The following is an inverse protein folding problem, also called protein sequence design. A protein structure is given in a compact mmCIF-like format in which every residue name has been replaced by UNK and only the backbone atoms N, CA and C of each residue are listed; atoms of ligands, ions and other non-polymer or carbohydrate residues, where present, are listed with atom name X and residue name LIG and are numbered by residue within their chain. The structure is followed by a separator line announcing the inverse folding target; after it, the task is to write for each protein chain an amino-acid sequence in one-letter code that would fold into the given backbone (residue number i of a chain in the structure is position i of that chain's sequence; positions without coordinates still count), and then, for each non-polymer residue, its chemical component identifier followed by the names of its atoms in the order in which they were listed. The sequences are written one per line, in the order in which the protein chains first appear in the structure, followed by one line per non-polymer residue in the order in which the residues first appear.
data_IF_774883935609
#
_entry.id   IF_774883935609
#
_cell.length_a   1.000
_cell.length_b   1.000
_cell.length_c   1.000
_cell.angle_alpha   90.00
_cell.angle_beta   90.00
_cell.angle_gamma   90.00
#
_symmetry.space_group_name_H-M   'P 1'
#
loop_
_entity.id
_entity.type
_entity.pdbx_description
1 polymer ?
#
# COMPACT_ATOMS: atom_id res chain seq x y z
N UNK A 1 25.68 3.09 -12.30
CA UNK A 1 25.09 2.74 -11.09
C UNK A 1 25.43 1.16 -10.42
N UNK A 2 25.73 0.83 -9.16
CA UNK A 2 26.45 -0.25 -9.01
C UNK A 2 25.49 -0.75 -7.53
N UNK A 3 24.62 -0.46 -7.24
CA UNK A 3 23.60 -0.80 -5.82
C UNK A 3 22.25 -1.46 -6.64
N UNK A 4 21.32 -2.39 -6.17
CA UNK A 4 20.33 -2.93 -6.60
C UNK A 4 19.20 -2.00 -6.86
N UNK A 5 18.94 -1.81 -8.02
CA UNK A 5 17.58 -0.88 -8.50
C UNK A 5 16.13 -1.75 -8.17
N UNK A 6 15.41 -1.00 -7.39
CA UNK A 6 14.22 -1.61 -7.09
C UNK A 6 13.04 -0.40 -7.62
N UNK A 7 12.26 -0.95 -8.01
CA UNK A 7 11.00 -0.11 -8.75
C UNK A 7 9.74 -0.25 -7.91
N UNK A 8 9.38 0.68 -7.31
CA UNK A 8 8.46 0.60 -6.98
C UNK A 8 7.02 0.91 -7.55
N UNK A 9 6.42 0.01 -8.03
CA UNK A 9 5.83 0.19 -9.41
C UNK A 9 4.11 0.22 -8.53
N UNK A 10 3.62 1.36 -8.88
CA UNK A 10 2.26 1.49 -8.34
C UNK A 10 0.79 1.13 -9.22
N UNK A 11 1.11 0.61 -10.01
CA UNK A 11 -0.04 0.28 -11.37
C UNK A 11 -0.34 1.50 -12.10
N UNK A 12 0.02 2.63 -11.79
CA UNK A 12 -0.58 3.43 -12.44
C UNK A 12 0.25 4.04 -13.88
N UNK A 13 -0.46 4.90 -14.73
CA UNK A 13 0.08 5.30 -16.48
C UNK A 13 1.64 5.69 -16.01
N UNK A 14 2.00 6.63 -14.79
CA UNK A 14 3.34 7.30 -14.68
C UNK A 14 4.41 6.20 -14.56
N UNK A 15 4.30 5.00 -13.26
CA UNK A 15 5.04 3.75 -13.41
C UNK A 15 5.02 3.06 -14.23
N UNK A 16 4.23 2.77 -15.11
CA UNK A 16 4.28 1.88 -16.28
C UNK A 16 5.29 2.28 -17.38
N UNK A 17 4.70 3.56 -17.42
CA UNK A 17 5.74 4.92 -18.63
C UNK A 17 7.38 4.63 -18.09
N UNK A 18 7.50 5.15 -17.09
CA UNK A 18 8.74 4.67 -16.20
C UNK A 18 9.50 3.32 -16.70
N UNK A 19 9.04 2.53 -15.71
CA UNK A 19 9.23 1.09 -15.78
C UNK A 19 9.54 0.94 -17.49
N UNK A 20 8.48 1.05 -18.39
CA UNK A 20 8.95 0.59 -19.77
C UNK A 20 10.24 0.97 -20.76
N UNK A 21 10.22 2.37 -19.98
CA UNK A 21 11.75 3.08 -20.28
C UNK A 21 12.76 2.37 -19.89
N UNK A 22 12.63 1.83 -18.42
CA UNK A 22 13.48 2.04 -17.76
C UNK A 22 14.27 0.17 -18.78
N UNK A 23 13.16 -1.05 -18.80
CA UNK A 23 13.61 -1.71 -19.58
C UNK A 23 13.80 -2.04 -20.60
N UNK A 24 13.62 -1.20 -21.54
CA UNK A 24 13.54 -0.78 -23.35
C UNK A 24 15.30 -0.39 -22.86
N UNK A 25 15.87 0.65 -22.32
CA UNK A 25 17.18 0.73 -22.27
C UNK A 25 17.87 -0.20 -21.25
N UNK A 26 17.47 -1.45 -20.99
CA UNK A 26 18.60 -1.63 -20.26
C UNK A 26 18.98 -1.67 -18.68
N UNK A 27 18.08 -0.92 -18.07
CA UNK A 27 18.78 -0.31 -16.68
C UNK A 27 18.73 -1.07 -15.66
N UNK A 28 17.44 -2.46 -15.82
CA UNK A 28 17.77 -3.15 -14.93
C UNK A 28 18.22 -4.90 -15.51
N UNK A 29 18.99 -5.34 -13.87
CA UNK A 29 19.71 -6.25 -14.21
C UNK A 29 19.81 -7.29 -12.68
N UNK A 30 19.29 -8.30 -13.26
CA UNK A 30 18.72 -8.91 -12.25
C UNK A 30 20.00 -9.84 -11.08
N UNK A 31 21.10 -9.49 -11.62
CA UNK A 31 22.28 -10.17 -11.06
C UNK A 31 22.78 -9.17 -10.23
N UNK A 32 22.49 -7.47 -10.29
CA UNK A 32 22.54 -6.80 -8.98
C UNK A 32 21.48 -6.33 -8.19
N UNK A 33 20.62 -7.75 -7.92
CA UNK A 33 19.69 -7.87 -7.02
C UNK A 33 18.40 -6.69 -7.09
N UNK A 34 18.03 -6.51 -8.49
CA UNK A 34 17.24 -5.76 -8.98
C UNK A 34 15.50 -6.42 -9.48
N UNK A 35 14.71 -5.96 -8.52
CA UNK A 35 13.20 -6.13 -8.77
C UNK A 35 12.36 -5.13 -9.07
N UNK A 36 11.21 -5.23 -9.86
CA UNK A 36 10.02 -4.71 -9.48
C UNK A 36 9.21 -4.88 -8.50
N UNK A 37 8.37 -4.10 -7.48
CA UNK A 37 7.75 -4.32 -6.18
C UNK A 37 6.28 -4.04 -6.87
N UNK A 38 4.84 -4.62 -7.05
CA UNK A 38 3.71 -3.90 -6.58
C UNK A 38 2.87 -4.47 -5.22
N UNK A 39 2.78 -3.78 -4.35
CA UNK A 39 2.34 -3.43 -3.01
C UNK A 39 0.60 -3.67 -3.45
N UNK A 40 0.35 -4.52 -3.53
CA UNK A 40 -1.36 -4.57 -3.49
C UNK A 40 -2.01 -4.79 -2.10
N UNK A 41 -2.74 -3.23 -1.88
CA UNK A 41 -3.73 -3.53 -0.93
C UNK A 41 -5.15 -3.92 -1.23
N UNK A 42 -5.37 -4.51 -2.16
CA UNK A 42 -7.08 -5.30 -2.52
C UNK A 42 -7.98 -4.09 -2.58
N UNK A 43 -7.53 -3.22 -2.69
CA UNK A 43 -8.13 -1.83 -3.03
C UNK A 43 -8.19 -1.26 -4.07
N UNK A 44 -7.17 -1.90 -5.15
CA UNK A 44 -6.94 -1.14 -6.31
C UNK A 44 -8.27 -1.18 -7.47
N UNK A 45 -8.03 -0.54 -7.95
CA UNK A 45 -9.00 -0.53 -9.03
C UNK A 45 -8.94 -1.94 -9.86
N UNK A 46 -10.09 -2.95 -10.50
CA UNK A 46 -9.81 -3.83 -11.26
C UNK A 46 -8.93 -4.28 -12.57
N UNK A 47 -8.90 -3.09 -13.24
CA UNK A 47 -8.15 -2.66 -13.89
C UNK A 47 -6.73 -2.45 -13.71
N UNK A 48 -6.66 -2.05 -12.71
CA UNK A 48 -4.99 -1.89 -12.40
C UNK A 48 -4.41 -3.24 -11.89
N UNK A 49 -4.98 -4.35 -11.99
CA UNK A 49 -4.58 -5.82 -11.32
C UNK A 49 -4.66 -6.12 -13.40
N UNK A 50 -5.42 -5.64 -14.13
CA UNK A 50 -5.09 -6.58 -15.39
C UNK A 50 -3.95 -5.42 -16.38
N UNK A 51 -3.53 -4.56 -16.43
CA UNK A 51 -2.26 -3.57 -16.56
C UNK A 51 -0.98 -4.58 -15.96
N UNK A 52 -1.18 -4.48 -14.21
CA UNK A 52 -0.03 -4.71 -13.75
C UNK A 52 0.12 -6.11 -14.02
N UNK A 53 -0.58 -6.87 -14.50
CA UNK A 53 0.08 -8.47 -15.06
C UNK A 53 0.58 -8.61 -15.93
N UNK A 54 -0.25 -7.50 -17.11
CA UNK A 54 0.43 -7.43 -18.42
C UNK A 54 1.78 -6.87 -18.71
N UNK A 55 2.49 -6.06 -17.65
CA UNK A 55 3.58 -5.72 -17.59
C UNK A 55 4.18 -6.19 -16.32
N UNK A 56 4.12 -7.02 -15.41
CA UNK A 56 4.34 -8.31 -15.22
C UNK A 56 4.88 -8.98 -16.22
N UNK A 57 4.59 -9.63 -16.91
CA UNK A 57 4.69 -11.12 -17.74
C UNK A 57 5.59 -10.45 -18.89
N UNK A 58 5.25 -9.06 -19.72
CA UNK A 58 6.13 -8.43 -20.25
C UNK A 58 8.11 -8.25 -19.61
N UNK A 59 7.93 -7.96 -18.56
CA UNK A 59 8.88 -7.44 -17.70
C UNK A 59 10.05 -8.59 -17.16
N UNK A 60 8.98 -10.12 -17.02
CA UNK A 60 10.16 -11.61 -16.55
C UNK A 60 10.37 -11.96 -17.53
N UNK A 61 9.14 -11.78 -19.11
CA UNK A 61 9.52 -13.23 -20.10
C UNK A 61 10.51 -12.42 -21.08
N UNK A 62 10.59 -10.76 -21.05
CA UNK A 62 10.93 -10.46 -22.52
C UNK A 62 12.38 -9.89 -22.08
N UNK A 63 12.23 -8.96 -20.55
CA UNK A 63 13.48 -8.88 -19.91
C UNK A 63 14.21 -9.40 -18.77
N UNK A 64 13.74 -10.83 -18.75
CA UNK A 64 14.16 -11.40 -17.31
C UNK A 64 14.66 -10.50 -15.85
N UNK A 65 13.45 -9.88 -16.09
CA UNK A 65 13.53 -9.11 -14.43
C UNK A 65 12.41 -9.54 -13.74
N UNK A 66 13.29 -10.00 -12.29
CA UNK A 66 11.87 -9.86 -11.70
C UNK A 66 11.14 -9.37 -11.04
N UNK A 67 9.71 -9.77 -10.90
CA UNK A 67 8.49 -8.58 -10.52
C UNK A 67 7.80 -9.56 -9.43
N UNK A 68 7.71 -8.69 -8.32
CA UNK A 68 6.93 -9.54 -7.07
C UNK A 68 5.45 -8.71 -6.84
N UNK A 69 5.00 -9.27 -6.41
CA UNK A 69 3.49 -9.18 -5.84
C UNK A 69 3.40 -9.13 -4.33
N UNK A 70 3.25 -8.09 -3.83
CA UNK A 70 3.16 -7.99 -1.91
C UNK A 70 2.16 -7.61 -1.39
N UNK A 71 1.60 -8.37 -0.82
CA UNK A 71 0.59 -8.11 1.00
C UNK A 71 0.83 -8.13 1.82
N UNK A 72 0.18 -6.98 2.49
CA UNK A 72 0.29 -6.82 4.21
C UNK A 72 -0.45 -7.98 4.71
N UNK A 73 0.31 -8.50 5.63
CA UNK A 73 -0.74 -9.87 6.58
C UNK A 73 -0.21 -9.92 7.58
N UNK A 74 -0.75 -10.29 8.20
CA UNK A 74 -0.51 -10.79 10.13
C UNK A 74 -0.02 -11.87 10.53
N UNK A 75 0.36 -12.38 11.37
CA UNK A 75 0.79 -13.60 11.73
C UNK A 75 0.42 -13.21 13.29
N UNK A 76 0.38 -14.69 13.92
CA UNK A 76 0.03 -14.89 15.77
C UNK A 76 1.70 -15.58 16.37
N UNK A 77 2.22 -14.26 17.06
CA UNK A 77 3.04 -14.98 18.13
C UNK A 77 2.97 -14.37 19.38
N UNK A 78 3.89 -15.00 20.20
CA UNK A 78 4.18 -14.42 21.19
C UNK A 78 4.67 -12.66 21.47
N UNK A 79 4.08 -12.18 22.12
CA UNK A 79 4.78 -10.62 22.61
C UNK A 79 6.08 -11.12 23.56
N UNK A 80 6.67 -9.84 23.85
CA UNK A 80 8.29 -9.89 24.73
C UNK A 80 7.45 -9.83 25.86
N UNK A 81 6.28 -9.54 26.39
CA UNK A 81 5.29 -9.97 27.51
C UNK A 81 4.81 -11.28 27.74
N UNK A 82 4.97 -12.15 26.76
CA UNK A 82 5.02 -13.44 27.05
C UNK A 82 2.64 -13.28 26.25
N UNK A 83 2.18 -12.38 25.88
CA UNK A 83 0.69 -12.43 25.57
C UNK A 83 0.80 -12.71 23.78
N UNK A 84 0.14 -13.17 23.00
CA UNK A 84 -0.17 -13.52 21.94
C UNK A 84 -0.74 -11.99 21.71
N UNK A 85 -0.03 -11.69 20.18
CA UNK A 85 -0.39 -10.57 19.21
C UNK A 85 -0.37 -10.87 17.98
N UNK A 86 -1.12 -10.25 17.28
CA UNK A 86 -0.98 -10.40 15.75
C UNK A 86 0.11 -9.52 15.48
N UNK A 87 1.54 -10.11 14.89
CA UNK A 87 2.68 -9.49 14.39
C UNK A 87 2.64 -9.08 12.76
N UNK A 88 2.65 -7.55 12.40
CA UNK A 88 2.92 -7.62 10.91
C UNK A 88 3.67 -7.92 10.26
N UNK A 89 3.76 -8.49 8.88
CA UNK A 89 4.21 -9.19 8.17
C UNK A 89 3.72 -9.09 6.45
N UNK A 90 4.65 -9.16 5.39
CA UNK A 90 4.26 -9.33 4.12
C UNK A 90 4.37 -11.15 3.97
N UNK A 91 3.46 -11.35 2.65
CA UNK A 91 2.90 -12.21 1.96
C UNK A 91 3.29 -11.95 0.55
N UNK A 92 3.84 -13.09 -0.45
CA UNK A 92 3.91 -13.09 -2.00
C UNK A 92 2.83 -13.28 -2.38
N UNK A 93 2.68 -12.91 -3.32
CA UNK A 93 1.07 -13.52 -4.17
C UNK A 93 1.77 -13.54 -5.71
N UNK A 94 0.74 -14.11 -6.24
CA UNK A 94 0.98 -14.37 -7.90
C UNK A 94 0.13 -13.53 -8.02
N UNK A 95 -0.20 -13.79 -9.87
CA UNK A 95 -1.08 -12.84 -10.61
C UNK A 95 -2.49 -13.28 -10.67
N UNK A 96 -2.66 -14.09 -10.28
CA UNK A 96 -4.14 -14.53 -10.45
C UNK A 96 -4.91 -14.43 -9.21
N UNK A 97 -6.24 -14.07 -9.41
CA UNK A 97 -7.02 -14.02 -8.17
C UNK A 97 -6.98 -15.09 -7.11
N UNK A 98 -7.13 -14.67 -5.53
CA UNK A 98 -7.06 -15.53 -4.74
C UNK A 98 -8.54 -16.77 -4.99
N UNK A 99 -8.41 -17.81 -4.68
CA UNK A 99 -9.59 -19.46 -4.79
C UNK A 99 -9.21 -20.19 -4.14
N UNK A 100 -10.32 -21.13 -3.63
CA UNK A 100 -9.78 -22.47 -3.08
C UNK A 100 -8.80 -23.09 -4.23
N UNK A 101 -8.70 -23.09 -5.04
CA UNK A 101 -7.68 -23.86 -5.96
C UNK A 101 -6.45 -22.92 -6.01
N UNK A 102 -6.12 -21.41 -5.93
CA UNK A 102 -4.88 -20.96 -5.76
C UNK A 102 -4.75 -20.36 -4.34
N UNK A 103 -4.62 -20.94 -3.56
CA UNK A 103 -4.06 -20.30 -2.25
C UNK A 103 -3.28 -19.07 -1.52
N UNK A 104 -2.32 -19.02 -2.90
CA UNK A 104 -1.24 -18.47 -3.46
C UNK A 104 -1.25 -17.07 -4.07
N UNK A 105 -2.75 -16.93 -4.34
CA UNK A 105 -3.33 -15.64 -5.46
C UNK A 105 -3.49 -14.13 -4.62
N UNK A 106 -3.90 -13.41 -5.09
CA UNK A 106 -3.56 -11.80 -4.75
C UNK A 106 -5.41 -11.77 -4.17
N UNK A 107 -5.50 -10.99 -3.16
CA UNK A 107 -6.58 -10.44 -3.05
C UNK A 107 -7.41 -9.33 -3.33
N UNK A 108 -8.50 -8.80 -3.64
CA UNK A 108 -8.66 -7.70 -4.74
C UNK A 108 -10.21 -7.24 -3.84
N UNK A 109 -10.85 -7.63 -3.33
CA UNK A 109 -12.06 -7.18 -2.37
C UNK A 109 -11.84 -6.26 -0.82
N UNK A 110 -10.71 -5.88 -0.86
CA UNK A 110 -10.13 -5.53 0.30
C UNK A 110 -9.60 -5.78 1.61
N UNK A 111 -9.68 -7.37 1.55
CA UNK A 111 -9.23 -8.36 2.55
C UNK A 111 -8.09 -7.59 3.39
N UNK A 112 -6.66 -7.01 2.42
CA UNK A 112 -5.30 -6.89 3.00
C UNK A 112 -5.98 -5.42 3.76
N UNK A 113 -6.40 -4.68 2.99
CA UNK A 113 -7.07 -3.23 3.43
C UNK A 113 -7.77 -3.15 4.99
N UNK A 114 -8.83 -4.28 5.14
CA UNK A 114 -9.31 -4.65 6.69
C UNK A 114 -8.20 -5.04 7.46
N UNK A 115 -7.55 -6.38 7.05
CA UNK A 115 -6.73 -6.74 7.62
C UNK A 115 -5.94 -5.53 8.68
N UNK A 116 -5.39 -4.60 7.79
CA UNK A 116 -4.24 -3.61 7.99
C UNK A 116 -4.90 -2.53 9.16
N UNK A 117 -6.28 -2.54 8.38
CA UNK A 117 -7.59 -1.63 9.80
C UNK A 117 -7.99 -1.92 11.18
N UNK A 118 -8.43 -3.56 10.97
CA UNK A 118 -8.63 -4.63 12.28
C UNK A 118 -6.68 -4.27 13.05
N UNK A 119 -6.15 -4.48 12.41
CA UNK A 119 -4.88 -4.71 13.36
C UNK A 119 -4.36 -3.28 13.80
N UNK A 120 -4.72 -2.08 13.55
CA UNK A 120 -4.51 -0.55 13.88
C UNK A 120 -5.60 -0.73 14.80
N UNK A 121 -7.26 -0.88 14.81
CA UNK A 121 -7.99 -0.65 15.28
C UNK A 121 -8.63 0.56 14.97
N UNK A 122 -8.22 1.53 13.92
CA UNK A 122 -8.98 2.70 12.94
C UNK A 122 -8.38 2.89 11.94
N UNK A 123 -9.30 3.17 11.07
CA UNK A 123 -9.07 3.78 9.50
C UNK A 123 -7.85 4.74 9.57
N UNK A 124 -7.09 5.04 8.00
CA UNK A 124 -6.71 5.74 7.51
C UNK A 124 -7.21 7.29 7.21
N UNK A 125 -6.68 8.38 7.85
CA UNK A 125 -6.62 9.67 7.43
C UNK A 125 -6.31 10.35 7.12
N UNK A 126 -6.10 11.62 6.81
CA UNK A 126 -5.16 12.72 6.36
C UNK A 126 -3.70 13.08 7.61
N UNK A 127 -4.19 12.70 8.64
CA UNK A 127 -3.24 12.80 9.22
C UNK A 127 -2.09 11.55 9.94
N UNK A 128 -3.30 10.48 9.69
CA UNK A 128 -3.13 8.70 10.54
C UNK A 128 -2.76 8.34 8.71
N UNK A 129 -1.59 8.50 8.36
CA UNK A 129 -1.01 7.63 6.49
C UNK A 129 -1.00 6.34 6.80
N UNK A 130 -1.59 5.25 7.39
CA UNK A 130 -1.36 3.77 7.93
C UNK A 130 -1.87 3.10 6.79
N UNK A 131 -2.14 3.25 5.61
CA UNK A 131 -2.55 2.78 4.46
C UNK A 131 -0.68 3.12 3.70
N UNK A 132 -0.36 3.57 3.90
CA UNK A 132 1.30 4.14 2.86
C UNK A 132 2.15 3.34 3.90
N UNK A 133 1.85 3.71 5.84
CA UNK A 133 2.72 2.89 6.39
C UNK A 133 2.91 1.69 6.37
N UNK A 134 1.99 0.98 6.26
CA UNK A 134 1.91 -0.52 6.57
C UNK A 134 2.37 -1.41 5.22
N UNK A 135 0.91 -0.98 4.23
CA UNK A 135 0.69 -1.74 2.90
C UNK A 135 2.13 -1.33 2.13
N UNK A 136 2.49 -0.16 2.15
CA UNK A 136 3.26 0.45 1.34
C UNK A 136 5.23 0.19 1.87
N UNK A 137 5.20 1.34 2.85
CA UNK A 137 6.79 1.62 3.39
C UNK A 137 7.27 -0.18 4.18
N UNK A 138 6.87 -0.56 5.01
CA UNK A 138 6.65 -1.36 5.72
C UNK A 138 6.66 -2.94 5.03
N UNK A 139 5.99 -3.14 4.14
CA UNK A 139 5.80 -4.49 3.16
C UNK A 139 7.11 -4.31 2.82
N UNK A 140 7.61 -3.15 1.96
CA UNK A 140 8.33 -3.31 0.88
C UNK A 140 10.24 -3.34 2.08
N UNK A 141 10.04 -2.74 2.77
CA UNK A 141 11.25 -3.08 3.72
C UNK A 141 11.53 -4.27 4.51
N UNK A 142 10.03 -4.90 4.87
CA UNK A 142 10.28 -6.08 5.24
C UNK A 142 11.13 -7.29 4.14
N UNK A 143 10.29 -7.12 2.75
CA UNK A 143 10.09 -7.67 1.44
C UNK A 143 11.78 -7.46 1.28
N UNK A 144 12.68 -6.05 1.50
CA UNK A 144 13.93 -6.09 0.88
C UNK A 144 15.34 -6.72 1.84
N UNK A 145 14.13 -7.20 3.02
CA UNK A 145 15.55 -7.45 4.21
C UNK A 145 15.53 -8.49 3.51
N UNK A 146 14.18 -9.46 3.41
CA UNK A 146 14.73 -10.64 2.92
C UNK A 146 15.12 -11.30 1.29
N UNK A 147 14.84 -10.13 0.87
CA UNK A 147 15.30 -9.94 -0.91
C UNK A 147 16.87 -10.31 -1.33
N UNK A 148 17.43 -9.22 -0.18
CA UNK A 148 18.77 -8.49 -0.09
C UNK A 148 19.67 -9.72 0.38
N UNK A 149 18.47 -10.69 1.18
CA UNK A 149 19.60 -11.25 1.77
C UNK A 149 19.70 -13.10 1.11
N UNK A 150 19.41 -12.79 0.12
CA UNK A 150 19.75 -13.66 -0.98
C UNK A 150 19.29 -15.36 -0.80
N UNK A 151 18.40 -15.29 0.05
CA UNK A 151 18.21 -16.82 0.07
C UNK A 151 17.18 -17.27 -1.10
N UNK A 152 17.11 -18.66 -0.92
CA UNK A 152 15.55 -19.07 -1.95
C UNK A 152 14.06 -18.71 -1.54
N UNK A 153 14.28 -17.76 -0.33
CA UNK A 153 12.85 -17.27 -0.43
C UNK A 153 12.61 -16.85 1.17
N UNK A 154 11.67 -17.04 1.71
CA UNK A 154 11.07 -16.44 2.88
C UNK A 154 10.71 -17.73 3.90
N UNK A 155 11.22 -17.36 5.26
CA UNK A 155 10.76 -18.27 6.28
C UNK A 155 9.33 -18.58 7.05
N UNK A 156 8.83 -19.51 7.37
CA UNK A 156 7.63 -19.46 8.29
C UNK A 156 7.63 -18.43 8.69
N UNK A 157 6.51 -17.72 9.45
CA UNK A 157 6.24 -17.01 10.29
C UNK A 157 5.27 -17.37 11.32
N UNK A 158 5.42 -17.53 12.50
CA UNK A 158 3.94 -17.48 13.62
C UNK A 158 3.93 -18.83 14.52
N UNK A 159 3.31 -19.22 14.98
CA UNK A 159 3.07 -20.73 15.71
C UNK A 159 2.19 -21.58 14.84
N UNK A 160 2.69 -23.00 15.32
CA UNK A 160 2.37 -24.33 14.43
C UNK A 160 0.73 -24.37 14.63
N UNK A 161 0.24 -24.26 15.80
CA UNK A 161 -1.37 -24.79 16.53
C UNK A 161 -2.59 -23.89 15.46
N UNK A 162 -3.38 -25.17 15.22
CA UNK A 162 -4.51 -24.58 14.50
C UNK A 162 -5.40 -23.73 14.63
N UNK A 163 -5.50 -23.32 16.21
CA UNK A 163 -6.47 -22.64 16.76
C UNK A 163 -5.81 -21.06 17.20
N UNK A 164 -6.62 -19.91 16.80
CA UNK A 164 -5.96 -18.67 17.42
C UNK A 164 -5.76 -18.76 18.98
N UNK A 165 -4.19 -18.62 19.58
CA UNK A 165 -3.42 -18.07 20.89
C UNK A 165 -4.49 -16.85 21.42
N UNK A 166 -4.71 -16.10 20.73
CA UNK A 166 -4.80 -14.94 20.97
C UNK A 166 -6.70 -14.69 22.05
N UNK A 167 -6.40 -14.86 23.51
CA UNK A 167 -7.69 -14.31 23.65
C UNK A 167 -8.93 -12.91 23.82
N UNK A 168 -10.44 -12.79 24.24
CA UNK A 168 -10.11 -11.93 24.51
C UNK A 168 -9.71 -10.99 25.50
N UNK A 169 -9.45 -11.49 26.67
CA UNK A 169 -8.97 -10.88 28.04
C UNK A 169 -7.28 -10.54 27.47
N UNK A 170 -6.52 -11.37 26.46
CA UNK A 170 -4.94 -10.87 26.10
C UNK A 170 -5.36 -9.41 25.74
N UNK A 171 -6.72 -9.15 24.34
CA UNK A 171 -6.69 -8.08 23.50
C UNK A 171 -7.29 -7.00 24.39
N UNK A 172 -7.66 -7.31 25.20
CA UNK A 172 -8.21 -6.29 26.41
C UNK A 172 -7.32 -5.70 27.05
N UNK A 173 -6.38 -6.51 27.88
CA UNK A 173 -5.55 -6.01 28.25
C UNK A 173 -4.00 -5.27 28.01
N UNK A 174 -4.08 -6.00 26.59
CA UNK A 174 -3.14 -5.28 26.17
C UNK A 174 -3.32 -3.84 25.52
N UNK A 175 -4.57 -3.54 24.63
CA UNK A 175 -5.35 -2.27 24.88
C UNK A 175 -4.79 -0.71 26.39
N UNK A 176 -5.37 -1.96 27.26
CA UNK A 176 -5.90 -1.11 28.41
C UNK A 176 -4.19 -0.67 29.11
N UNK A 177 -3.24 -1.65 28.77
CA UNK A 177 -1.85 -1.55 29.25
C UNK A 177 -1.69 -0.24 28.25
N UNK A 178 -1.59 -0.32 26.80
CA UNK A 178 -1.43 0.95 26.03
C UNK A 178 -2.55 2.64 26.37
N UNK A 179 -2.82 2.57 26.79
CA UNK A 179 -3.79 3.45 27.64
C UNK A 179 -5.16 3.43 26.92
N UNK A 180 -5.33 2.63 26.50
CA UNK A 180 -6.50 2.48 25.61
C UNK A 180 -7.79 2.93 25.92
N UNK A 181 -8.93 3.30 25.45
CA UNK A 181 -10.24 3.85 26.25
C UNK A 181 -11.16 3.10 25.40
N UNK A 182 -11.11 2.66 24.22
CA UNK A 182 -11.91 1.72 23.45
C UNK A 182 -12.83 0.67 24.52
N UNK A 183 -14.12 1.04 24.30
CA UNK A 183 -14.79 -0.11 25.39
C UNK A 183 -15.10 -1.38 24.77
N UNK A 184 -14.87 -2.85 25.53
CA UNK A 184 -14.47 -3.67 25.25
C UNK A 184 -14.93 -4.81 24.15
N UNK A 185 -16.48 -4.19 24.11
CA UNK A 185 -16.93 -4.77 22.83
C UNK A 185 -16.66 -4.25 21.43
N UNK A 186 -16.81 -2.71 21.38
CA UNK A 186 -16.60 -2.00 20.08
C UNK A 186 -14.71 -2.45 20.27
N UNK A 187 -13.94 -2.64 21.29
CA UNK A 187 -12.70 -3.35 20.94
C UNK A 187 -12.28 -4.36 19.99
N UNK A 188 -13.20 -5.64 20.46
CA UNK A 188 -13.27 -7.16 20.25
C UNK A 188 -13.90 -7.11 18.97
N UNK A 189 -15.24 -6.56 18.14
CA UNK A 189 -15.74 -6.07 17.06
C UNK A 189 -14.75 -5.74 15.99
N UNK A 190 -13.65 -4.92 16.48
CA UNK A 190 -12.60 -3.80 15.19
C UNK A 190 -11.61 -4.81 15.25
N UNK A 191 -11.39 -5.77 15.97
CA UNK A 191 -10.17 -6.81 16.09
C UNK A 191 -10.58 -8.13 15.49
N UNK A 192 -12.42 -8.26 15.15
CA UNK A 192 -12.48 -9.73 15.22
C UNK A 192 -12.08 -10.08 13.33
N UNK A 193 -11.91 -9.39 12.43
CA UNK A 193 -11.24 -9.85 11.32
C UNK A 193 -9.71 -9.53 11.37
N UNK A 194 -8.99 -9.24 11.67
CA UNK A 194 -7.70 -9.76 11.76
C UNK A 194 -7.27 -10.98 13.18
N UNK A 195 -8.63 -11.59 13.82
CA UNK A 195 -8.37 -12.77 14.39
C UNK A 195 -8.85 -13.85 13.90
N UNK A 196 -9.62 -13.14 12.67
CA UNK A 196 -10.02 -14.62 11.71
C UNK A 196 -8.84 -14.79 10.87
N UNK A 197 -7.47 -13.89 10.48
CA UNK A 197 -6.66 -14.39 9.32
C UNK A 197 -5.97 -15.13 10.08
N UNK A 198 -4.73 -15.69 8.61
CA UNK A 198 -4.33 -17.31 9.12
C UNK A 198 -3.20 -16.77 10.36
N UNK A 199 -3.20 -17.82 11.24
CA UNK A 199 -2.22 -17.73 12.34
C UNK A 199 -1.09 -17.47 12.07
N UNK A 200 -0.60 -17.99 10.64
CA UNK A 200 0.79 -18.03 10.35
C UNK A 200 0.94 -17.44 9.17
N UNK A 201 2.40 -17.27 8.75
CA UNK A 201 3.01 -16.91 6.99
C UNK A 201 3.41 -17.86 6.62
N UNK A 202 3.27 -18.57 5.83
CA UNK A 202 4.03 -20.07 5.32
C UNK A 202 5.03 -20.03 4.92
N UNK A 203 6.06 -20.35 4.80
CA UNK A 203 7.20 -20.22 3.93
C UNK A 203 6.68 -20.20 2.55
N UNK A 204 7.84 -19.40 1.87
CA UNK A 204 7.49 -18.87 0.65
C UNK A 204 8.64 -18.91 -0.32
N UNK A 205 9.09 -20.06 -1.68
CA UNK A 205 10.52 -19.58 -2.52
C UNK A 205 9.57 -18.53 -3.99
N UNK A 206 10.58 -17.58 -3.86
CA UNK A 206 10.79 -16.81 -4.80
C UNK A 206 10.45 -17.06 -6.44
N UNK A 207 10.97 -18.39 -6.37
CA UNK A 207 10.80 -18.66 -7.85
C UNK A 207 9.12 -19.01 -8.16
N UNK A 208 8.51 -19.51 -6.92
CA UNK A 208 6.99 -19.98 -7.28
C UNK A 208 6.54 -18.65 -7.75
N UNK A 209 6.47 -16.88 -7.57
CA UNK A 209 6.04 -16.21 -7.98
C UNK A 209 6.70 -15.35 -9.00
N UNK A 210 7.63 -16.12 -10.12
CA UNK A 210 8.34 -14.99 -10.52
C UNK A 210 8.93 -16.03 -11.62
N UNK A 211 8.96 -15.53 -13.48
CA UNK A 211 9.61 -16.59 -14.27
C UNK A 211 10.57 -16.20 -14.78
N UNK A 212 10.96 -14.76 -14.09
CA UNK A 212 12.32 -14.33 -14.18
C UNK A 212 13.32 -15.38 -13.15
N UNK A 213 14.85 -15.03 -13.83
CA UNK A 213 15.55 -16.02 -12.89
C UNK A 213 16.31 -15.29 -11.77
N UNK A 214 16.64 -16.46 -10.66
CA UNK A 214 16.98 -15.33 -9.60
C UNK A 214 18.61 -15.87 -9.27
N UNK A 215 19.06 -14.80 -8.61
CA UNK A 215 20.46 -14.85 -8.54
C UNK A 215 20.75 -14.46 -6.95
N UNK A 216 21.43 -15.88 -6.42
CA UNK A 216 21.50 -15.80 -4.75
C UNK A 216 23.09 -15.73 -4.55
N UNK A 217 23.67 -15.09 -5.90
CA UNK A 217 25.18 -14.94 -5.22
C UNK A 217 25.85 -13.95 -5.63
N UNK A 218 25.07 -12.67 -4.74
CA UNK A 218 25.31 -10.98 -5.47
C UNK A 218 26.57 -10.53 -4.25
N UNK A 219 28.14 -10.29 -4.53
CA UNK A 219 28.72 -9.80 -3.03
C UNK A 219 28.64 -8.46 -3.30
N UNK A 220 28.24 -7.57 -3.42
CA UNK A 220 27.97 -6.81 -3.11
C UNK A 220 27.02 -6.94 -1.96
N UNK A 221 25.97 -7.45 -2.08
CA UNK A 221 24.92 -7.21 -1.04
C UNK A 221 25.54 -8.15 0.34
N UNK A 222 26.68 -9.22 0.20
CA UNK A 222 27.00 -10.33 1.02
C UNK A 222 27.06 -9.60 2.30
N UNK A 223 28.01 -8.73 2.42
CA UNK A 223 28.48 -7.27 4.08
C UNK A 223 27.30 -6.85 4.35
N UNK A 224 25.92 -6.76 3.90
CA UNK A 224 25.20 -6.23 4.86
C UNK A 224 23.75 -7.21 5.51
N UNK A 225 24.78 -8.92 5.00
CA UNK A 225 23.64 -10.04 5.71
C UNK A 225 24.12 -10.01 7.16
N UNK A 226 23.37 -10.34 7.61
CA UNK A 226 22.72 -10.57 9.43
C UNK A 226 22.02 -11.75 10.01
N UNK A 227 22.41 -12.63 10.46
CA UNK A 227 21.48 -13.62 10.82
C UNK A 227 20.39 -14.03 9.72
N UNK A 228 21.24 -14.20 8.51
CA UNK A 228 20.18 -14.68 6.92
C UNK A 228 19.22 -13.43 6.94
N UNK A 229 19.43 -12.26 7.20
CA UNK A 229 18.60 -11.18 7.09
C UNK A 229 19.55 -9.92 6.31
N UNK A 230 19.16 -9.33 5.20
CA UNK A 230 19.86 -8.09 4.78
C UNK A 230 19.52 -6.90 5.73
N UNK A 231 20.66 -6.12 6.59
CA UNK A 231 20.77 -4.54 7.18
C UNK A 231 19.69 -3.68 6.03
N UNK A 232 18.72 -3.22 6.60
CA UNK A 232 18.20 -2.21 5.95
C UNK A 232 18.42 -0.63 6.59
N UNK A 233 19.00 -1.14 8.02
CA UNK A 233 18.76 0.27 9.14
C UNK A 233 20.52 0.07 9.71
N UNK A 234 20.91 0.93 10.36
CA UNK A 234 22.38 0.95 11.07
C UNK A 234 23.41 0.99 10.59
N UNK A 235 24.48 0.48 11.01
CA UNK A 235 25.76 0.79 10.18
C UNK A 235 26.14 -0.25 9.57
N UNK A 236 25.59 -1.35 9.33
CA UNK A 236 25.81 -2.06 7.99
C UNK A 236 24.64 -1.81 6.73
N UNK A 237 23.50 -1.00 6.90
CA UNK A 237 22.96 -0.75 6.06
C UNK A 237 22.86 -1.03 5.00
N UNK A 238 22.03 -1.49 3.45
CA UNK A 238 22.39 -2.13 2.43
C UNK A 238 22.14 -0.80 1.79
N UNK A 239 22.72 0.03 0.54
CA UNK A 239 22.30 0.89 -0.33
C UNK A 239 21.90 0.11 -1.43
N UNK A 240 20.55 1.14 -1.88
CA UNK A 240 19.94 0.74 -3.10
C UNK A 240 19.31 2.04 -3.61
N UNK A 241 19.10 1.71 -5.02
CA UNK A 241 18.39 2.96 -5.69
C UNK A 241 16.82 2.58 -5.66
N UNK A 242 16.17 3.25 -5.12
CA UNK A 242 14.49 3.40 -5.65
C UNK A 242 13.48 4.28 -6.49
N UNK A 243 13.16 3.79 -7.85
CA UNK A 243 12.67 4.35 -8.67
C UNK A 243 11.23 4.46 -8.79
N UNK A 244 10.54 5.80 -8.51
CA UNK A 244 9.02 6.53 -8.33
C UNK A 244 8.95 6.75 -9.48
N UNK A 245 7.42 6.59 -9.76
CA UNK A 245 6.62 7.30 -11.32
C UNK A 245 6.10 8.12 -10.85
N UNK A 246 6.98 9.29 -10.36
CA UNK A 246 6.26 10.76 -9.77
C UNK A 246 6.64 11.72 -11.35
N UNK A 247 5.50 12.21 -11.74
CA UNK A 247 5.52 13.48 -13.13
C UNK A 247 6.26 14.34 -12.41
N UNK A 248 6.74 15.19 -13.33
CA UNK A 248 7.77 16.70 -13.11
C UNK A 248 6.73 18.12 -12.70
N UNK A 249 5.17 17.64 -13.58
CA UNK A 249 4.11 18.42 -12.82
C UNK A 249 3.65 18.48 -11.14
N UNK A 250 4.24 17.41 -10.91
CA UNK A 250 4.27 16.46 -9.20
C UNK A 250 5.42 16.18 -8.21
N UNK A 251 6.91 17.50 -8.83
CA UNK A 251 7.88 17.29 -8.63
C UNK A 251 8.02 18.01 -6.89
N UNK A 252 7.37 18.52 -6.21
CA UNK A 252 7.25 19.07 -4.67
C UNK A 252 6.68 16.96 -4.31
N UNK A 253 6.42 16.00 -4.80
CA UNK A 253 6.04 15.17 -4.00
C UNK A 253 7.50 14.56 -3.92
N UNK A 254 8.21 14.49 -5.31
CA UNK A 254 9.74 13.97 -5.09
C UNK A 254 10.64 14.47 -3.38
N UNK A 255 10.39 15.86 -3.84
CA UNK A 255 11.15 16.41 -2.83
C UNK A 255 11.20 16.46 -1.69
N UNK A 256 9.59 16.03 -1.05
CA UNK A 256 9.09 15.84 0.48
C UNK A 256 9.84 14.34 0.78
N UNK A 257 9.74 13.55 -0.34
CA UNK A 257 10.23 11.66 -0.25
C UNK A 257 11.73 11.67 0.37
N UNK A 258 12.35 12.81 -0.78
CA UNK A 258 13.84 13.00 -0.28
C UNK A 258 14.16 13.34 0.98
N UNK A 259 13.63 14.54 1.23
CA UNK A 259 13.34 15.28 2.86
C UNK A 259 13.63 14.27 3.96
N UNK A 260 12.41 13.20 3.92
CA UNK A 260 11.97 12.34 4.68
C UNK A 260 12.94 11.70 4.75
N UNK A 261 13.58 10.46 3.50
CA UNK A 261 14.68 9.89 3.26
C UNK A 261 16.13 10.54 4.26
N UNK A 262 16.23 11.71 3.98
CA UNK A 262 17.53 12.86 4.71
C UNK A 262 17.41 12.58 6.07
N UNK A 263 16.04 12.65 6.41
CA UNK A 263 15.74 13.09 8.34
C UNK A 263 15.58 11.54 8.68
N UNK A 264 15.88 10.41 8.21
CA UNK A 264 15.87 9.46 8.38
C UNK A 264 17.08 8.75 8.98
N UNK A 265 18.16 9.28 7.86
CA UNK A 265 19.27 9.35 7.81
C UNK A 265 20.24 9.76 9.46
N UNK A 266 19.55 11.03 9.80
CA UNK A 266 20.17 11.27 11.28
C UNK A 266 19.45 10.65 12.24
N UNK A 267 18.38 9.67 11.89
CA UNK A 267 17.95 9.34 13.18
C UNK A 267 18.33 8.13 13.69
N UNK A 268 17.99 7.98 15.05
CA UNK A 268 18.90 6.56 15.90
C UNK A 268 17.89 4.99 15.55
N UNK A 269 16.61 6.11 15.51
CA UNK A 269 15.31 5.02 15.41
C UNK A 269 15.79 4.07 14.21
N UNK A 270 15.47 2.17 15.09
CA UNK A 270 15.58 1.00 13.72
C UNK A 270 13.91 0.44 13.71
N UNK A 271 13.80 1.05 12.24
CA UNK A 271 12.06 0.66 12.43
C UNK A 271 11.85 0.52 10.39
N UNK A 272 10.83 -0.95 10.64
CA UNK A 272 10.79 -0.88 9.34
C UNK A 272 9.88 -0.05 8.43
N UNK A 273 9.19 0.65 9.39
CA UNK A 273 7.86 1.66 9.57
C UNK A 273 8.79 2.72 9.20
N UNK A 274 9.70 3.31 8.51
CA UNK A 274 10.54 4.42 8.52
C UNK A 274 10.88 4.27 6.94
N UNK A 275 11.62 5.12 6.33
CA UNK A 275 12.50 5.77 5.24
C UNK A 275 13.87 4.63 5.31
N UNK A 276 14.38 3.73 4.47
CA UNK A 276 15.71 3.58 4.58
C UNK A 276 16.80 4.31 4.76
N UNK A 277 17.87 5.03 5.39
CA UNK A 277 19.06 5.50 5.57
C UNK A 277 19.41 5.15 4.50
N UNK A 278 19.71 4.14 3.36
CA UNK A 278 20.50 3.69 2.27
C UNK A 278 19.71 3.43 1.14
N UNK A 279 18.36 4.01 1.08
CA UNK A 279 17.55 4.65 0.18
C UNK A 279 18.05 5.63 -0.95
N UNK A 280 18.07 5.44 -2.23
CA UNK A 280 18.10 6.52 -2.89
C UNK A 280 17.39 6.87 -3.96
N UNK A 281 17.05 7.67 -3.50
CA UNK A 281 15.17 8.11 -4.63
C UNK A 281 15.70 8.71 -5.75
N UNK A 282 15.16 7.86 -6.97
CA UNK A 282 15.11 8.27 -8.68
C UNK A 282 13.56 8.66 -8.93
N UNK A 283 13.54 9.13 -9.78
CA UNK A 283 12.59 10.05 -10.44
C UNK A 283 12.65 10.28 -11.90
N UNK A 284 12.73 9.55 -12.65
CA UNK A 284 13.85 9.56 -13.77
C UNK A 284 11.97 10.60 -14.65
N UNK A 285 11.19 10.49 -14.71
CA UNK A 285 10.04 11.42 -14.99
C UNK A 285 10.17 12.74 -14.63
N UNK A 286 10.62 12.87 -13.55
CA UNK A 286 10.24 14.36 -13.14
C UNK A 286 12.38 15.50 -13.80
N UNK A 287 13.06 13.91 -13.77
CA UNK A 287 14.57 14.43 -14.55
C UNK A 287 14.19 14.56 -15.85
N UNK A 288 13.61 13.95 -16.74
CA UNK A 288 13.00 14.22 -17.84
C UNK A 288 12.28 15.13 -18.33
N UNK A 289 11.45 16.17 -17.11
CA UNK A 289 10.87 17.01 -17.84
C UNK A 289 8.96 16.42 -17.81
N UNK A 290 9.03 14.73 -17.86
CA UNK A 290 7.60 14.30 -18.39
C UNK A 290 6.51 14.92 -17.44
N UNK A 291 5.60 15.38 -17.81
CA UNK A 291 4.71 16.06 -16.58
C UNK A 291 3.68 14.91 -17.31
N UNK A 292 1.93 15.77 -16.98
CA UNK A 292 0.81 14.52 -17.20
C UNK A 292 0.74 14.14 -18.72
N UNK A 293 1.07 15.21 -19.81
CA UNK A 293 0.49 15.31 -20.96
C UNK A 293 1.65 14.39 -21.62
N UNK A 294 3.07 14.41 -21.51
CA UNK A 294 3.74 13.83 -21.62
C UNK A 294 3.82 12.36 -21.69
N UNK A 295 3.30 11.41 -20.39
CA UNK A 295 2.73 10.05 -19.93
C UNK A 295 1.63 10.07 -20.77
N UNK A 296 0.40 10.55 -21.43
CA UNK A 296 -0.90 10.35 -21.79
C UNK A 296 -0.56 10.18 -23.11
N UNK A 297 0.24 10.85 -23.88
CA UNK A 297 1.00 10.98 -25.26
C UNK A 297 1.84 9.72 -25.71
N UNK A 298 2.22 9.44 -24.50
CA UNK A 298 3.18 7.88 -24.68
C UNK A 298 2.07 6.96 -24.59
N UNK A 299 1.23 6.66 -23.57
CA UNK A 299 0.16 5.31 -23.91
C UNK A 299 -0.84 5.46 -24.88
N UNK A 300 -1.03 6.52 -25.57
CA UNK A 300 -1.89 6.55 -27.16
C UNK A 300 -1.23 6.09 -27.97
N UNK A 301 0.60 5.79 -27.49
CA UNK A 301 0.72 5.04 -28.67
C UNK A 301 1.25 3.86 -28.56
N UNK A 302 0.86 3.26 -27.43
CA UNK A 302 1.05 1.49 -27.26
C UNK A 302 -0.71 0.64 -27.36
N UNK A 303 -0.06 -0.38 -27.70
CA UNK A 303 -0.82 -1.55 -28.38
C UNK A 303 -1.89 -1.62 -26.55
N UNK A 304 -1.48 -1.43 -25.68
CA UNK A 304 -2.55 -1.64 -24.55
C UNK A 304 -1.83 -0.48 -23.70
N UNK A 305 -2.81 -0.27 -22.75
CA UNK A 305 -2.94 0.52 -21.35
C UNK A 305 -3.72 0.43 -20.29
N UNK A 306 -3.74 1.36 -19.56
CA UNK A 306 -4.15 0.55 -18.21
C UNK A 306 -5.86 0.57 -18.19
N UNK A 307 -6.26 1.49 -19.06
CA UNK A 307 -7.93 0.97 -19.36
C UNK A 307 -8.80 1.99 -18.19
N UNK A 308 -8.39 3.32 -17.89
CA UNK A 308 -9.08 4.14 -16.66
C UNK A 308 -9.51 5.22 -17.77
N UNK A 309 -10.13 5.93 -17.44
CA UNK A 309 -10.32 7.71 -18.58
C UNK A 309 -9.53 8.46 -18.45
N UNK A 310 -8.65 9.00 -18.85
CA UNK A 310 -7.39 9.44 -18.87
C UNK A 310 -7.41 11.43 -18.27
N UNK A 311 -8.99 11.56 -17.49
CA UNK A 311 -9.23 12.78 -16.67
C UNK A 311 -8.48 12.34 -15.14
N UNK A 312 -8.19 10.76 -14.87
CA UNK A 312 -7.37 10.66 -13.81
C UNK A 312 -8.57 10.35 -12.40
N UNK A 313 -10.19 10.25 -13.14
CA UNK A 313 -11.04 10.21 -12.05
C UNK A 313 -10.71 9.19 -11.24
N UNK A 314 -11.12 7.83 -11.65
CA UNK A 314 -10.44 6.78 -10.98
C UNK A 314 -9.24 6.34 -10.05
N UNK A 315 -8.05 6.83 -11.00
CA UNK A 315 -6.68 6.54 -10.45
C UNK A 315 -6.62 4.83 -10.06
N UNK A 316 -5.59 4.48 -9.24
CA UNK A 316 -5.58 3.35 -8.68
C UNK A 316 -6.28 2.80 -7.98
N UNK A 317 -7.01 3.53 -6.34
CA UNK A 317 -7.73 3.47 -5.87
C UNK A 317 -8.53 4.15 -5.74
N UNK A 318 -9.92 3.65 -6.07
CA UNK A 318 -10.84 4.31 -6.12
C UNK A 318 -11.59 5.50 -5.63
N UNK A 319 -11.60 5.06 -4.11
CA UNK A 319 -12.30 5.67 -2.98
C UNK A 319 -11.02 6.50 -2.01
N UNK A 320 -10.23 6.48 -2.57
CA UNK A 320 -9.15 7.05 -1.89
C UNK A 320 -9.33 8.15 -0.83
N UNK A 321 -9.42 7.87 0.49
CA UNK A 321 -10.11 9.48 1.24
C UNK A 321 -8.80 10.50 0.96
N UNK A 322 -7.60 10.62 0.11
CA UNK A 322 -6.83 11.53 -0.02
C UNK A 322 -7.46 12.22 -1.43
N UNK A 323 -8.75 11.65 -1.83
CA UNK A 323 -9.28 12.59 -3.21
C UNK A 323 -10.10 13.69 -2.34
N UNK A 324 -10.61 14.82 -3.49
CA UNK A 324 -11.09 15.86 -3.20
C UNK A 324 -12.77 14.93 -3.09
N UNK A 325 -13.57 16.30 -2.22
CA UNK A 325 -14.94 15.67 -2.22
C UNK A 325 -15.55 15.52 -3.70
N UNK A 326 -15.73 16.37 -4.52
CA UNK A 326 -16.25 16.48 -5.73
C UNK A 326 -16.01 15.04 -6.65
N UNK A 327 -14.79 15.16 -6.67
CA UNK A 327 -14.21 13.71 -7.46
C UNK A 327 -14.72 12.00 -6.56
N UNK A 328 -14.54 12.01 -5.36
CA UNK A 328 -15.20 11.34 -4.84
C UNK A 328 -16.99 10.90 -5.07
N UNK A 329 -17.56 12.54 -5.01
CA UNK A 329 -19.16 12.20 -5.24
C UNK A 329 -19.36 11.64 -6.90
N UNK A 330 -18.61 11.97 -7.73
CA UNK A 330 -18.36 12.25 -9.13
C UNK A 330 -18.73 10.58 -8.98
N UNK A 331 -17.65 9.90 -8.34
CA UNK A 331 -16.98 8.72 -8.68
C UNK A 331 -17.59 7.54 -7.87
N UNK A 332 -18.45 8.24 -7.07
CA UNK A 332 -19.66 7.58 -6.39
C UNK A 332 -21.24 7.67 -7.47
N UNK A 333 -21.31 8.45 -8.31
CA UNK A 333 -22.60 8.44 -8.81
C UNK A 333 -22.12 7.36 -10.18
N UNK A 334 -20.83 7.36 -10.72
CA UNK A 334 -20.73 6.49 -11.73
C UNK A 334 -20.67 5.20 -11.61
N UNK A 335 -20.36 4.88 -10.00
CA UNK A 335 -20.25 3.64 -9.60
C UNK A 335 -21.56 2.66 -8.67
N UNK A 336 -22.60 3.63 -8.33
CA UNK A 336 -23.74 3.62 -7.99
C UNK A 336 -24.30 1.93 -8.01
N UNK A 337 -24.09 1.51 -9.60
CA UNK A 337 -24.55 0.23 -9.95
C UNK A 337 -24.07 -0.82 -9.47
N UNK A 338 -22.73 -1.09 -8.67
CA UNK A 338 -22.17 -1.68 -8.43
C UNK A 338 -22.74 -2.79 -7.19
N UNK A 339 -23.54 -4.17 -7.33
CA UNK A 339 -24.26 -4.63 -6.25
C UNK A 339 -23.01 -5.35 -5.36
N UNK A 340 -21.70 -5.68 -5.42
CA UNK A 340 -20.65 -5.90 -4.79
C UNK A 340 -20.08 -5.34 -3.64
N UNK A 341 -20.08 -5.72 -2.30
CA UNK A 341 -19.55 -5.36 -0.88
C UNK A 341 -18.18 -5.45 -1.17
N UNK A 342 -17.34 -4.55 -2.33
CA UNK A 342 -16.31 -4.19 -2.17
C UNK A 342 -15.14 -2.95 -2.48
N UNK A 343 -14.15 -2.88 -2.49
CA UNK A 343 -13.58 -1.44 -2.59
C UNK A 343 -13.99 -0.87 -3.93
N UNK A 344 -14.73 -0.84 -4.83
CA UNK A 344 -15.52 -0.43 -5.98
C UNK A 344 -16.46 0.14 -5.75
N UNK A 345 -16.85 -0.42 -4.64
CA UNK A 345 -18.40 0.55 -4.14
C UNK A 345 -18.40 1.73 -3.11
N UNK A 346 -19.37 2.59 -3.04
CA UNK A 346 -18.98 3.29 -1.78
C UNK A 346 -19.68 2.80 -0.39
N UNK A 347 -20.58 1.67 -0.72
CA UNK A 347 -20.57 1.06 0.36
C UNK A 347 -19.62 0.14 1.27
N UNK A 348 -18.90 0.00 0.67
CA UNK A 348 -17.58 -0.78 1.39
C UNK A 348 -17.15 0.29 2.19
N UNK A 349 -16.92 1.16 1.55
CA UNK A 349 -16.31 2.30 2.20
C UNK A 349 -17.02 3.09 3.77
N UNK A 350 -18.40 3.45 3.22
CA UNK A 350 -18.96 3.57 4.52
C UNK A 350 -19.11 2.75 5.10
N UNK A 351 -19.21 1.50 5.38
CA UNK A 351 -19.00 -0.10 6.41
C UNK A 351 -17.71 -0.06 6.92
N UNK A 352 -16.59 0.29 6.28
CA UNK A 352 -15.48 0.20 6.83
C UNK A 352 -15.44 1.91 7.56
N UNK A 353 -15.92 2.78 7.22
CA UNK A 353 -16.13 3.98 8.07
C UNK A 353 -16.69 3.46 9.54
N UNK A 354 -18.01 3.16 9.31
CA UNK A 354 -18.54 3.04 10.43
C UNK A 354 -18.19 1.92 11.43
N UNK A 355 -17.72 1.00 11.10
CA UNK A 355 -16.91 -0.34 12.01
C UNK A 355 -15.71 -0.10 12.55
N UNK A 356 -14.98 0.95 11.97
CA UNK A 356 -13.57 1.24 12.81
C UNK A 356 -12.95 2.96 12.69
N UNK A 357 -14.39 3.80 12.50
CA UNK A 357 -13.92 5.24 13.23
C UNK A 357 -13.13 4.78 14.49
N UNK A 358 -13.13 6.21 15.10
CA UNK A 358 -12.80 6.54 16.42
C UNK A 358 -13.76 7.38 17.08
N UNK A 359 -14.66 6.19 17.90
CA UNK A 359 -16.04 7.35 18.41
C UNK A 359 -15.38 7.83 19.61
N UNK A 360 -15.47 9.01 19.56
CA UNK A 360 -15.36 10.03 20.62
C UNK A 360 -16.29 10.00 21.96
N UNK A 361 -17.34 9.45 21.82
CA UNK A 361 -18.39 9.76 22.91
C UNK A 361 -18.17 8.16 23.51
N UNK A 362 -18.19 7.04 23.15
CA UNK A 362 -17.43 5.84 23.21
C UNK A 362 -16.25 5.66 24.22
N UNK A 363 -15.70 6.56 23.34
CA UNK A 363 -13.90 6.64 24.38
C UNK A 363 -13.51 7.18 25.25
N UNK A 364 -15.11 8.13 26.12
CA UNK A 364 -14.69 9.47 26.80
C UNK A 364 -13.20 10.32 26.58
N UNK A 365 -13.77 10.60 25.34
CA UNK A 365 -12.72 11.79 24.88
C UNK A 365 -13.09 13.10 25.14
N UNK A 366 -12.37 14.17 25.11
CA UNK A 366 -12.90 15.47 25.11
C UNK A 366 -13.18 16.15 23.56
N UNK A 367 -14.31 16.49 23.95
CA UNK A 367 -15.26 16.76 22.42
C UNK A 367 -14.91 18.10 22.66
N UNK A 368 -14.23 18.93 21.42
CA UNK A 368 -14.43 20.15 21.02
C UNK A 368 -15.58 20.75 20.06
N UNK A 369 -15.84 20.08 19.50
CA UNK A 369 -17.27 20.12 18.38
C UNK A 369 -18.03 19.49 18.66
N UNK A 370 -19.52 19.18 19.19
CA UNK A 370 -20.36 18.76 19.86
C UNK A 370 -21.32 18.00 18.47
N UNK A 371 -20.84 18.99 17.59
CA UNK A 371 -21.75 18.23 15.84
C UNK A 371 -20.45 16.79 15.46
N UNK A 372 -19.62 16.64 16.18
CA UNK A 372 -18.43 15.72 15.34
C UNK A 372 -18.29 14.47 17.09
N UNK A 373 -18.90 13.73 16.62
CA UNK A 373 -19.06 12.32 17.28
C UNK A 373 -17.80 11.20 16.89
N UNK A 374 -17.81 11.28 15.98
CA UNK A 374 -16.65 10.58 15.23
C UNK A 374 -15.73 10.92 14.37
N UNK A 375 -14.51 10.12 14.14
CA UNK A 375 -12.91 10.50 13.48
C UNK A 375 -12.67 9.32 12.70
N UNK A 376 -13.06 9.96 11.00
CA UNK A 376 -13.12 8.71 10.42
C UNK A 376 -12.14 8.94 9.28
N UNK A 377 -12.14 8.72 8.04
CA UNK A 377 -11.30 8.81 6.81
C UNK A 377 -11.11 10.02 6.54
N UNK A 378 -11.98 11.05 7.21
CA UNK A 378 -11.79 12.23 6.05
C UNK A 378 -11.29 13.38 7.73
N UNK A 379 -11.23 12.56 8.80
CA UNK A 379 -10.87 13.02 10.18
C UNK A 379 -12.22 13.61 11.13
N UNK A 380 -11.84 14.57 11.86
CA UNK A 380 -13.30 15.49 12.60
C UNK A 380 -13.77 15.44 11.68
N UNK A 381 -14.61 15.22 10.84
CA UNK A 381 -15.85 15.53 9.75
C UNK A 381 -17.21 14.99 10.06
N UNK A 382 -18.24 15.75 10.49
CA UNK A 382 -19.83 15.22 10.32
C UNK A 382 -20.03 15.06 8.77
N UNK A 383 -19.59 16.19 8.22
CA UNK A 383 -20.10 17.08 6.58
C UNK A 383 -19.55 16.03 5.57
N UNK A 384 -18.24 15.00 6.09
CA UNK A 384 -17.45 14.51 4.92
C UNK A 384 -17.09 12.95 5.69
N UNK A 385 -18.21 12.09 5.44
CA UNK A 385 -18.00 10.79 5.78
C UNK A 385 -18.41 10.23 4.15
N UNK A 386 -18.09 9.03 3.82
CA UNK A 386 -18.67 8.36 2.60
C UNK A 386 -20.14 7.90 2.63
N UNK A 387 -21.03 7.78 3.99
CA UNK A 387 -22.37 7.80 3.93
C UNK A 387 -22.69 9.21 3.55
N UNK A 388 -22.18 10.56 3.83
CA UNK A 388 -22.65 11.64 3.65
C UNK A 388 -22.64 11.29 1.64
N UNK A 389 -21.15 11.77 1.45
CA UNK A 389 -21.27 11.13 -0.23
C UNK A 389 -21.60 10.02 -0.65
N UNK A 390 -22.29 9.47 -0.50
CA UNK A 390 -23.05 8.38 -0.78
C UNK A 390 -24.41 9.12 -1.09
N UNK A 391 -25.15 9.32 -0.15
CA UNK A 391 -26.18 10.41 -0.31
C UNK A 391 -26.28 11.55 -1.22
N UNK A 392 -25.00 12.47 -1.16
CA UNK A 392 -25.19 13.34 -2.24
C UNK A 392 -24.62 12.83 -3.34
N UNK A 393 -24.06 11.65 -3.37
CA UNK A 393 -24.27 11.07 -5.04
C UNK A 393 -25.89 10.96 -5.69
N UNK A 394 -26.52 9.98 -4.41
CA UNK A 394 -28.18 9.90 -4.58
C UNK A 394 -28.98 10.56 -5.14
N UNK A 395 -28.86 12.11 -4.20
CA UNK A 395 -29.97 13.28 -3.74
C UNK A 395 -29.65 13.92 -5.26
N UNK A 396 -28.67 14.02 -5.86
CA UNK A 396 -28.44 14.56 -7.65
C UNK A 396 -28.03 15.96 -7.36
N UNK A 397 -27.91 16.27 -6.19
CA UNK A 397 -27.65 17.91 -6.30
C UNK A 397 -26.78 18.46 -6.81
N UNK A 398 -26.59 19.09 -8.23
CA UNK A 398 -26.19 19.53 -9.19
C UNK A 398 -24.87 20.31 -8.36
N UNK A 399 -23.56 19.95 -8.49
CA UNK A 399 -22.62 21.08 -7.69
C UNK A 399 -21.61 21.12 -9.29
N UNK A 400 -22.76 21.99 -10.65
CA UNK A 400 -22.14 23.06 -11.28
C UNK A 400 -22.07 22.13 -12.59
N UNK A 401 -22.22 21.21 -13.01
CA UNK A 401 -21.48 20.88 -14.75
C UNK A 401 -21.50 21.95 -15.44
N UNK A 402 -20.38 22.42 -15.28
CA UNK A 402 -19.36 22.99 -15.90
C UNK A 402 -18.48 23.24 -16.41
N UNK A 403 -18.02 22.59 -17.82
CA UNK A 403 -17.27 21.98 -18.76
C UNK A 403 -16.18 23.44 -18.74
N UNK A 404 -15.21 23.34 -17.62
CA UNK A 404 -13.61 24.28 -18.20
C UNK A 404 -13.30 23.07 -16.77
N UNK A 405 -12.24 22.56 -17.21
CA UNK A 405 -11.08 22.09 -16.30
C UNK A 405 -10.26 21.30 -17.57
N UNK A 406 -9.56 21.76 -18.10
CA UNK A 406 -8.05 21.79 -18.44
C UNK A 406 -6.91 22.92 -18.15
N UNK A 407 -7.71 24.00 -17.36
CA UNK A 407 -6.82 25.17 -16.98
C UNK A 407 -6.85 25.42 -15.25
N UNK A 408 -6.02 24.98 -14.57
CA UNK A 408 -5.61 25.85 -13.09
C UNK A 408 -6.82 25.38 -12.19
N UNK A 409 -7.00 24.24 -11.90
CA UNK A 409 -7.04 24.36 -10.43
C UNK A 409 -6.00 24.46 -9.25
N UNK A 410 -5.93 25.26 -8.56
CA UNK A 410 -5.50 25.27 -7.35
C UNK A 410 -5.03 24.20 -6.46
N UNK A 411 -4.07 23.23 -6.54
CA UNK A 411 -3.77 22.71 -5.76
C UNK A 411 -3.83 22.87 -4.49
N UNK A 412 -5.00 22.78 -3.90
CA UNK A 412 -5.36 22.45 -2.81
C UNK A 412 -4.16 21.46 -2.26
N UNK A 413 -3.18 21.48 -1.82
CA UNK A 413 -1.68 20.90 -1.65
C UNK A 413 -1.81 19.34 -1.48
N UNK A 414 -2.24 18.50 -2.45
CA UNK A 414 -1.72 17.21 -2.90
C UNK A 414 -0.54 17.11 -1.31
N UNK A 415 -1.01 16.59 -0.47
CA UNK A 415 0.22 16.01 0.50
C UNK A 415 0.27 14.68 -0.15
N UNK A 416 -0.01 14.38 -1.14
CA UNK A 416 0.22 12.98 -1.50
C UNK A 416 1.59 12.22 -2.17
N UNK A 417 1.95 11.23 -1.13
CA UNK A 417 3.24 10.53 -1.03
C UNK A 417 2.72 9.37 -1.29
N UNK A 418 3.41 8.38 -2.20
CA UNK A 418 2.97 6.91 -2.73
C UNK A 418 4.36 6.45 -1.64
#
# INVERSE_FOLDING_TARGET
MEYPHIVKFSGGRSSGMMLLHLLKEGQLNPMRGDAIVFNNTSAEHPETYNFTRKIKKLAEKEFNIPFFWIEFQTFEDASDHGTWVRKPTYRIVNDQPRSKGNPAGYHHSGEVFEEMISTNGYVPNMLSRNCTLFMKIFVTNAFLTNWFAMNSGISRCGHNGETSRMTDQMVISDHRRAGGRVPDEILLEKKYYVRQCPHYRPAQNWQDFTSANIVFDNPLLKKNILGGKAELYGSHAANYYSYLGIRSDEKHRAEKIRARVAASAKGKTRSLFQQPPGEIILTPLVDSGVDQQGVLSFWIEQEFDLNLPLNGLYSNCLFCPLKGKKKLVRIAREELASEKFTPVSIDWWAGMEEKYSRDLIAEERSITNTEVTTVGFFGASSMKTYAALKEEAETGIDVDCDAEYLVNEDYSVCQCTD
#
